data_IF_421026676555
#
_entry.id   IF_421026676555
#
_cell.length_a   1.000
_cell.length_b   1.000
_cell.length_c   1.000
_cell.angle_alpha   90.00
_cell.angle_beta   90.00
_cell.angle_gamma   90.00
#
_symmetry.space_group_name_H-M   'P 1'
#
loop_
_entity.id
_entity.type
_entity.pdbx_description
1 polymer ?
#
# COMPACT_ATOMS: atom_id res chain seq x y z
N UNK A 1 32.79 25.38 4.58
CA UNK A 1 31.47 25.13 3.52
C UNK A 1 30.09 25.04 4.22
N UNK A 2 29.46 26.02 4.74
CA UNK A 2 27.83 26.02 5.58
C UNK A 2 27.65 25.03 4.84
N UNK A 3 26.97 23.70 5.97
CA UNK A 3 25.90 23.32 5.14
C UNK A 3 24.01 24.14 5.10
N UNK A 4 24.22 23.73 4.41
CA UNK A 4 22.46 24.63 3.84
C UNK A 4 21.88 24.45 5.28
N UNK A 5 21.28 25.12 5.63
CA UNK A 5 20.17 25.26 7.18
C UNK A 5 19.52 24.04 6.68
N UNK A 6 19.48 22.70 7.32
CA UNK A 6 18.71 21.64 7.53
C UNK A 6 17.85 21.88 8.31
N UNK A 7 16.40 22.42 7.28
CA UNK A 7 14.91 22.17 8.52
C UNK A 7 14.91 20.78 8.73
N UNK A 8 14.69 20.70 10.67
CA UNK A 8 14.39 20.38 11.21
C UNK A 8 13.04 19.39 10.81
N UNK A 9 12.02 18.17 11.43
CA UNK A 9 11.36 17.79 10.80
C UNK A 9 10.13 18.69 11.26
N UNK A 10 10.04 19.02 12.74
CA UNK A 10 9.34 19.74 12.89
C UNK A 10 8.42 20.78 12.07
N UNK A 11 9.78 21.53 11.35
CA UNK A 11 9.57 22.65 10.31
C UNK A 11 9.02 21.92 9.00
N UNK A 12 9.28 20.76 8.63
CA UNK A 12 8.75 20.62 7.36
C UNK A 12 7.83 19.86 7.35
N UNK A 13 7.38 19.13 8.60
CA UNK A 13 5.79 19.37 8.88
C UNK A 13 4.49 19.81 9.22
N UNK A 14 5.31 21.24 9.83
CA UNK A 14 4.88 22.73 9.83
C UNK A 14 4.14 23.25 8.33
N UNK A 15 5.17 23.07 7.19
CA UNK A 15 5.17 23.03 5.42
C UNK A 15 4.49 22.69 5.32
N UNK A 16 4.27 21.20 5.44
CA UNK A 16 2.94 20.22 5.00
C UNK A 16 1.48 20.67 5.45
N UNK A 17 1.60 21.06 6.61
CA UNK A 17 -0.18 21.15 7.14
C UNK A 17 -0.20 22.55 6.51
N UNK A 18 0.41 23.61 6.10
CA UNK A 18 0.37 24.92 5.61
C UNK A 18 0.05 24.65 4.89
N UNK A 19 0.49 23.87 3.66
CA UNK A 19 0.53 23.55 2.26
C UNK A 19 -1.09 23.09 1.75
N UNK A 20 -1.70 21.90 2.60
CA UNK A 20 -2.13 20.83 2.41
C UNK A 20 -3.90 21.80 3.73
N UNK A 21 -3.83 22.22 3.81
CA UNK A 21 -4.89 23.50 4.71
C UNK A 21 -5.03 24.47 4.70
N UNK A 22 -6.55 24.96 5.13
CA UNK A 22 -6.61 26.45 5.33
C UNK A 22 -6.27 26.98 6.53
N UNK A 23 -6.17 27.83 6.62
CA UNK A 23 -6.13 28.87 8.01
C UNK A 23 -7.00 29.20 9.09
N UNK A 24 -8.27 28.68 8.72
CA UNK A 24 -9.59 28.74 9.61
C UNK A 24 -9.71 27.78 10.36
N UNK A 25 -9.43 26.54 9.39
CA UNK A 25 -9.65 25.27 9.34
C UNK A 25 -9.09 24.27 10.06
N UNK A 26 -7.69 24.42 10.31
CA UNK A 26 -6.32 23.90 9.56
C UNK A 26 -6.74 22.38 10.82
N UNK A 27 -6.46 22.89 12.03
CA UNK A 27 -6.79 21.40 12.70
C UNK A 27 -7.89 20.37 12.88
N UNK A 28 -9.07 21.05 12.36
CA UNK A 28 -10.10 20.31 11.91
C UNK A 28 -10.30 19.34 10.76
N UNK A 29 -9.54 20.27 10.05
CA UNK A 29 -9.18 19.18 8.63
C UNK A 29 -8.33 18.45 8.61
N UNK A 30 -7.12 18.98 9.34
CA UNK A 30 -6.49 18.06 9.79
C UNK A 30 -7.09 16.45 10.62
N UNK A 31 -7.88 16.72 11.58
CA UNK A 31 -8.21 15.25 12.55
C UNK A 31 -9.80 15.25 11.40
N UNK A 32 -10.03 15.63 10.55
CA UNK A 32 -11.36 15.03 9.52
C UNK A 32 -9.59 14.03 8.53
N UNK A 33 -8.76 14.29 8.09
CA UNK A 33 -8.11 13.63 7.41
C UNK A 33 -7.08 12.59 7.85
N UNK A 34 -6.88 12.39 9.04
CA UNK A 34 -5.84 11.60 9.45
C UNK A 34 -5.75 11.36 10.78
N UNK A 35 -6.87 11.45 11.09
CA UNK A 35 -7.92 10.21 12.09
C UNK A 35 -7.05 10.70 13.67
N UNK A 36 -6.11 11.68 13.50
CA UNK A 36 -5.32 12.70 14.65
C UNK A 36 -6.40 13.54 15.69
N UNK A 37 -6.32 13.49 16.86
CA UNK A 37 -7.26 14.60 17.14
C UNK A 37 -7.08 16.25 16.89
N UNK A 38 -8.01 17.02 16.42
CA UNK A 38 -7.68 18.46 16.33
C UNK A 38 -6.97 18.84 17.41
N UNK A 39 -7.00 18.61 18.63
CA UNK A 39 -6.48 19.16 20.21
C UNK A 39 -4.81 18.73 19.97
N UNK A 40 -4.28 17.64 19.03
CA UNK A 40 -3.44 17.11 19.18
C UNK A 40 -1.95 17.84 18.50
N UNK A 41 -2.60 18.25 17.08
CA UNK A 41 -1.97 18.90 15.57
C UNK A 41 -2.03 20.33 16.21
N UNK A 42 -3.21 21.04 17.24
CA UNK A 42 -3.14 22.20 17.27
C UNK A 42 -1.90 22.53 18.55
N UNK A 43 -1.62 21.27 19.60
CA UNK A 43 -0.61 21.20 20.42
C UNK A 43 0.54 21.43 19.86
N UNK A 44 0.92 20.23 19.24
CA UNK A 44 2.03 20.57 17.74
C UNK A 44 2.26 21.49 17.13
N UNK A 45 1.48 22.16 16.79
CA UNK A 45 1.71 23.44 16.28
C UNK A 45 2.10 24.28 16.46
N UNK A 46 1.71 24.90 17.47
CA UNK A 46 1.69 26.11 18.20
C UNK A 46 3.28 26.12 19.53
N UNK A 47 3.39 24.77 19.82
CA UNK A 47 4.56 24.47 20.78
C UNK A 47 5.66 24.75 20.60
N UNK A 48 6.90 25.87 20.39
CA UNK A 48 8.08 25.63 19.77
C UNK A 48 9.03 24.25 20.62
N UNK A 49 9.79 23.63 19.96
CA UNK A 49 10.39 22.86 19.76
C UNK A 49 9.68 21.23 20.20
N UNK A 50 8.38 21.02 19.69
CA UNK A 50 7.76 19.75 19.40
C UNK A 50 7.95 18.93 19.01
N UNK A 51 7.85 17.82 18.83
CA UNK A 51 8.24 17.04 17.78
C UNK A 51 7.13 16.28 17.44
N UNK A 52 6.69 15.64 15.96
CA UNK A 52 5.73 15.36 15.83
C UNK A 52 5.68 13.68 16.39
N UNK A 53 5.09 13.12 17.06
CA UNK A 53 4.71 11.97 17.29
C UNK A 53 4.67 10.88 15.70
N UNK A 54 5.45 9.49 16.09
CA UNK A 54 5.11 8.51 15.18
C UNK A 54 3.77 8.50 14.60
N UNK A 55 3.03 8.23 15.20
CA UNK A 55 1.33 8.60 14.61
C UNK A 55 1.52 9.77 13.84
N UNK A 56 1.67 10.55 13.89
CA UNK A 56 1.20 12.10 13.31
C UNK A 56 1.99 11.69 11.96
N UNK A 57 3.42 11.30 11.76
CA UNK A 57 4.19 11.44 10.82
C UNK A 57 3.41 10.03 9.73
N UNK A 58 2.73 9.10 10.37
CA UNK A 58 2.17 8.16 9.96
C UNK A 58 0.93 8.42 9.19
N UNK A 59 -0.02 8.65 9.73
CA UNK A 59 -0.92 9.20 9.15
C UNK A 59 -0.76 10.72 7.77
N UNK A 60 0.16 11.22 8.56
CA UNK A 60 0.92 12.56 7.67
C UNK A 60 1.00 11.84 5.99
N UNK A 61 1.83 11.03 6.05
CA UNK A 61 2.66 10.38 5.04
C UNK A 61 1.53 9.19 4.15
N UNK A 62 0.55 8.47 4.97
CA UNK A 62 -0.90 8.03 4.15
C UNK A 62 -1.29 8.82 3.57
N UNK A 63 -1.88 10.35 4.35
CA UNK A 63 -2.54 11.05 3.71
C UNK A 63 -2.25 12.12 2.44
N UNK A 64 -1.10 12.27 2.82
CA UNK A 64 -0.31 12.85 0.85
C UNK A 64 1.27 12.34 0.83
N UNK A 65 1.34 10.65 0.75
CA UNK A 65 2.34 10.35 0.15
C UNK A 65 3.20 10.78 -0.78
N UNK A 66 3.11 11.87 -1.62
CA UNK A 66 3.76 12.40 -2.26
C UNK A 66 5.05 13.78 -1.75
N UNK A 67 4.82 13.44 -0.36
CA UNK A 67 5.40 14.94 0.53
C UNK A 67 6.00 13.94 1.84
N UNK A 68 5.55 12.68 1.72
CA UNK A 68 6.67 11.78 2.59
C UNK A 68 7.90 11.89 2.57
N UNK A 69 8.49 11.25 1.50
CA UNK A 69 10.02 11.32 1.78
C UNK A 69 10.59 12.63 1.71
N UNK A 70 10.65 13.75 1.62
CA UNK A 70 10.66 14.52 1.94
C UNK A 70 10.55 15.40 3.12
N UNK A 71 9.42 14.68 3.93
CA UNK A 71 9.05 15.30 5.18
C UNK A 71 10.11 14.00 6.36
N UNK A 72 10.34 13.04 5.87
CA UNK A 72 11.00 12.63 6.80
C UNK A 72 12.34 11.92 6.47
N UNK A 73 13.15 12.48 5.60
CA UNK A 73 14.39 13.02 4.91
C UNK A 73 15.00 13.99 5.17
N UNK A 74 14.33 14.86 4.31
CA UNK A 74 14.71 16.52 4.30
C UNK A 74 15.21 16.30 2.80
N UNK A 75 14.81 15.80 2.05
CA UNK A 75 15.64 15.49 0.69
C UNK A 75 14.51 15.44 0.11
N UNK A 76 14.17 15.79 -1.35
CA UNK A 76 13.27 15.24 -2.22
C UNK A 76 14.08 14.49 -3.33
N UNK A 77 12.82 13.57 -4.34
CA UNK A 77 12.97 12.86 -5.32
C UNK A 77 11.95 12.68 -6.22
N UNK A 78 12.00 14.64 -6.81
CA UNK A 78 10.83 14.78 -7.66
C UNK A 78 10.87 14.39 -8.94
N UNK A 79 11.91 13.57 -9.20
CA UNK A 79 11.86 12.92 -10.66
C UNK A 79 11.60 11.65 -10.31
N UNK A 80 10.82 10.54 -9.11
CA UNK A 80 10.04 9.92 -8.57
C UNK A 80 8.79 10.41 -8.62
N UNK A 81 8.92 11.76 -8.59
CA UNK A 81 7.52 12.43 -8.24
C UNK A 81 6.97 12.49 -6.06
N UNK A 82 8.11 12.51 -5.92
CA UNK A 82 8.22 12.87 -4.41
C UNK A 82 8.81 14.17 -4.24
N UNK A 83 7.89 15.11 -3.84
CA UNK A 83 8.31 16.96 -3.87
C UNK A 83 8.50 17.18 -2.57
N UNK A 84 8.75 18.39 -1.90
CA UNK A 84 8.05 19.23 -1.30
C UNK A 84 7.12 19.86 -1.01
N UNK A 85 6.32 20.16 0.14
CA UNK A 85 5.25 21.37 -0.15
C UNK A 85 5.28 22.26 -1.01
N UNK A 86 4.35 22.70 -1.43
CA UNK A 86 4.59 24.24 -2.54
C UNK A 86 4.91 25.39 -1.21
N UNK A 87 4.93 25.41 0.11
CA UNK A 87 5.08 26.34 1.33
C UNK A 87 6.68 26.23 1.14
N UNK A 88 7.05 25.40 1.16
CA UNK A 88 8.72 24.71 0.78
C UNK A 88 9.23 26.18 0.11
N UNK A 89 9.37 27.44 0.04
CA UNK A 89 9.77 28.36 -0.59
C UNK A 89 11.45 28.60 -0.84
N UNK A 90 12.37 27.90 0.17
CA UNK A 90 13.69 27.57 0.09
C UNK A 90 13.85 26.54 -1.19
N UNK A 91 12.97 25.95 -1.17
CA UNK A 91 13.71 24.90 -2.41
C UNK A 91 13.09 25.71 -3.78
N UNK A 92 13.72 25.86 -5.33
CA UNK A 92 13.30 25.80 -6.70
C UNK A 92 11.69 25.18 -7.10
N UNK A 93 11.09 25.90 -8.05
CA UNK A 93 9.92 25.24 -8.12
C UNK A 93 9.87 23.79 -8.45
N UNK A 94 11.06 23.29 -9.14
CA UNK A 94 10.28 22.48 -9.95
C UNK A 94 10.59 20.87 -9.25
N UNK A 95 11.24 21.30 -7.74
CA UNK A 95 11.28 20.56 -6.46
C UNK A 95 9.91 20.10 -5.38
N UNK A 96 8.85 21.31 -6.09
CA UNK A 96 7.72 21.53 -5.52
C UNK A 96 6.45 21.45 -5.75
N UNK A 97 6.96 21.45 -7.35
CA UNK A 97 5.61 20.86 -8.37
C UNK A 97 5.22 19.17 -8.03
N UNK A 98 4.04 18.81 -7.77
CA UNK A 98 3.53 17.95 -8.24
C UNK A 98 2.99 17.39 -9.28
N UNK A 99 3.58 16.10 -9.73
CA UNK A 99 3.14 15.35 -11.08
C UNK A 99 1.87 15.02 -10.51
N UNK A 100 0.67 15.58 -11.04
CA UNK A 100 -0.78 14.61 -11.16
C UNK A 100 -0.83 13.08 -11.17
N UNK A 101 0.22 12.60 -12.23
CA UNK A 101 -0.25 11.17 -12.13
C UNK A 101 0.72 10.10 -11.20
N UNK A 102 1.93 10.64 -10.68
CA UNK A 102 2.47 10.29 -9.16
C UNK A 102 1.93 10.23 -7.92
N UNK A 103 1.07 11.51 -7.84
CA UNK A 103 0.11 11.44 -6.43
C UNK A 103 -0.57 10.50 -6.37
N UNK A 104 -1.46 10.57 -7.81
CA UNK A 104 -2.78 9.28 -8.00
C UNK A 104 -2.13 8.03 -7.61
N UNK A 105 -1.27 7.76 -8.67
CA UNK A 105 -0.83 6.16 -8.04
C UNK A 105 -0.03 6.38 -7.27
N UNK A 106 0.54 6.96 -6.70
CA UNK A 106 1.15 7.14 -4.56
C UNK A 106 -0.27 6.80 -4.18
N UNK A 107 -1.28 8.01 -4.32
CA UNK A 107 -2.58 7.88 -3.59
C UNK A 107 -3.64 6.26 -4.02
N UNK A 108 -3.41 5.40 -4.74
CA UNK A 108 -3.91 4.82 -5.03
C UNK A 108 -3.08 3.68 -4.49
N UNK A 109 -1.89 3.29 -4.37
CA UNK A 109 -0.73 2.09 -4.19
C UNK A 109 -1.06 2.31 -2.06
N UNK A 110 -1.16 3.10 -1.79
CA UNK A 110 -1.47 3.33 -0.14
C UNK A 110 -2.98 2.54 -0.03
N UNK A 111 -3.69 3.06 -0.56
CA UNK A 111 -5.30 2.98 -0.72
C UNK A 111 -5.59 1.67 -0.65
N UNK A 112 -4.65 0.84 -1.80
CA UNK A 112 -4.72 -0.78 -1.79
C UNK A 112 -3.66 -1.29 -0.78
N UNK A 113 -2.65 -0.93 -0.19
CA UNK A 113 -1.57 -1.93 0.55
C UNK A 113 -2.03 -0.95 1.97
N UNK A 114 -2.40 -0.11 2.03
CA UNK A 114 -2.92 -0.27 3.55
C UNK A 114 -4.45 0.20 4.01
N UNK A 115 -5.03 -0.18 2.67
CA UNK A 115 -6.83 -0.55 2.67
C UNK A 115 -6.94 -1.41 4.14
N UNK A 116 -7.66 -0.90 4.89
CA UNK A 116 -8.17 -1.15 6.37
C UNK A 116 -8.58 -2.48 6.29
N UNK A 117 -8.43 -3.12 7.01
CA UNK A 117 -8.70 -4.65 7.64
C UNK A 117 -10.18 -4.41 7.42
N UNK A 118 -11.05 -4.91 6.34
CA UNK A 118 -12.47 -4.44 6.17
C UNK A 118 -13.15 -4.54 7.26
N UNK A 119 -13.84 -3.45 7.64
CA UNK A 119 -15.11 -3.50 8.40
C UNK A 119 -16.17 -4.28 8.27
N UNK A 120 -16.59 -5.13 6.88
CA UNK A 120 -17.22 -5.90 6.75
C UNK A 120 -17.07 -6.90 7.60
N UNK A 121 -18.38 -7.79 8.24
CA UNK A 121 -18.87 -9.05 9.13
C UNK A 121 -17.22 -9.60 8.17
N UNK A 122 -16.77 -10.40 9.07
CA UNK A 122 -16.11 -11.84 8.51
C UNK A 122 -16.18 -12.84 7.22
N UNK A 123 -17.05 -13.34 7.63
CA UNK A 123 -17.50 -13.56 6.58
C UNK A 123 -18.00 -12.89 5.19
N UNK A 124 -18.84 -11.50 5.32
CA UNK A 124 -18.62 -10.93 4.13
C UNK A 124 -17.02 -10.35 3.30
N UNK A 125 -16.14 -10.21 4.40
CA UNK A 125 -15.38 -10.10 3.67
C UNK A 125 -14.40 -11.31 2.94
N UNK A 126 -14.58 -12.78 3.58
CA UNK A 126 -14.47 -13.81 3.41
C UNK A 126 -14.80 -13.96 2.09
N UNK A 127 -16.38 -13.61 1.64
CA UNK A 127 -17.06 -14.50 0.45
C UNK A 127 -16.15 -13.35 -0.67
N UNK A 128 -15.92 -11.44 -0.06
CA UNK A 128 -15.84 -10.98 -1.44
C UNK A 128 -14.09 -11.01 -1.80
N UNK A 129 -13.42 -11.89 -1.11
CA UNK A 129 -12.01 -12.29 -1.03
C UNK A 129 -12.04 -13.42 -1.90
N UNK A 130 -13.00 -14.03 -1.74
CA UNK A 130 -13.47 -15.58 -2.21
C UNK A 130 -13.67 -15.39 -3.95
N UNK A 131 -14.67 -14.20 -3.88
CA UNK A 131 -15.17 -13.85 -5.15
C UNK A 131 -14.05 -13.41 -5.98
N UNK A 132 -13.35 -12.49 -5.53
CA UNK A 132 -12.22 -12.06 -6.08
C UNK A 132 -10.84 -12.51 -6.86
N UNK A 133 -10.74 -14.07 -6.11
CA UNK A 133 -9.59 -14.73 -6.39
C UNK A 133 -10.17 -15.73 -7.67
N UNK A 134 -12.01 -16.14 -7.66
CA UNK A 134 -12.61 -16.70 -8.62
C UNK A 134 -12.63 -15.70 -9.96
N UNK A 135 -12.36 -14.02 -9.70
CA UNK A 135 -13.09 -13.63 -10.86
C UNK A 135 -11.65 -13.19 -11.64
N UNK A 136 -10.49 -13.58 -10.78
CA UNK A 136 -9.04 -13.54 -11.26
C UNK A 136 -8.61 -15.17 -12.00
N UNK A 137 -9.36 -16.34 -11.31
CA UNK A 137 -8.65 -17.40 -11.99
C UNK A 137 -9.99 -17.32 -13.57
N UNK A 138 -11.33 -17.01 -13.24
CA UNK A 138 -12.12 -17.01 -14.84
C UNK A 138 -10.86 -15.84 -15.84
N UNK A 139 -10.50 -15.03 -15.22
CA UNK A 139 -10.10 -14.31 -16.33
C UNK A 139 -8.57 -14.78 -16.94
N UNK A 140 -7.73 -15.67 -16.07
CA UNK A 140 -6.38 -15.89 -16.46
C UNK A 140 -6.88 -17.58 -16.92
N UNK A 141 -8.24 -17.98 -17.50
CA UNK A 141 -8.53 -19.29 -18.17
C UNK A 141 -9.39 -18.59 -19.34
N UNK A 142 -9.28 -17.14 -19.87
CA UNK A 142 -9.73 -16.69 -20.58
C UNK A 142 -11.04 -15.81 -20.60
N UNK A 143 -11.41 -15.98 -19.37
CA UNK A 143 -12.76 -14.85 -19.34
C UNK A 143 -13.94 -16.20 -18.95
N UNK A 144 -14.97 -15.41 -18.70
CA UNK A 144 -16.17 -16.57 -17.96
C UNK A 144 -17.03 -17.33 -19.29
N UNK A 145 -16.52 -16.98 -20.28
CA UNK A 145 -17.13 -17.49 -21.43
C UNK A 145 -16.02 -18.77 -21.84
N UNK A 146 -14.80 -19.28 -21.76
CA UNK A 146 -14.03 -19.95 -22.06
C UNK A 146 -14.11 -21.07 -20.56
N UNK A 147 -14.27 -20.40 -19.80
CA UNK A 147 -14.66 -21.32 -18.22
C UNK A 147 -16.11 -21.59 -18.51
N UNK A 148 -16.67 -22.07 -19.20
CA UNK A 148 -18.18 -22.09 -19.58
C UNK A 148 -17.90 -23.14 -20.51
N UNK A 149 -17.21 -22.97 -21.86
CA UNK A 149 -16.57 -23.75 -22.37
C UNK A 149 -15.90 -25.25 -21.80
N UNK A 150 -14.75 -24.80 -21.25
CA UNK A 150 -14.32 -25.87 -20.34
C UNK A 150 -15.09 -26.61 -19.57
N UNK A 151 -15.76 -26.29 -19.06
CA UNK A 151 -17.36 -26.69 -18.00
C UNK A 151 -17.90 -27.83 -19.33
N UNK A 152 -18.49 -27.43 -20.32
CA UNK A 152 -19.28 -28.04 -20.77
C UNK A 152 -18.43 -29.30 -21.66
N UNK A 153 -17.17 -28.96 -21.50
CA UNK A 153 -16.59 -30.38 -21.60
C UNK A 153 -16.44 -31.09 -20.87
N UNK A 154 -16.36 -30.82 -19.58
CA UNK A 154 -15.73 -31.82 -18.68
C UNK A 154 -17.20 -32.17 -18.42
N UNK A 155 -18.39 -31.75 -18.33
CA UNK A 155 -19.91 -31.82 -18.19
C UNK A 155 -20.10 -33.45 -19.20
N UNK A 156 -19.94 -33.13 -20.29
CA UNK A 156 -19.95 -33.67 -21.73
C UNK A 156 -18.98 -35.46 -21.29
N UNK A 157 -17.74 -34.81 -20.46
CA UNK A 157 -17.00 -36.26 -20.07
C UNK A 157 -17.23 -36.92 -19.15
N UNK A 158 -18.18 -36.70 -18.82
CA UNK A 158 -18.72 -37.12 -17.21
C UNK A 158 -17.46 -37.13 -16.23
N UNK A 159 -16.73 -36.06 -16.19
CA UNK A 159 -16.08 -35.34 -14.99
C UNK A 159 -16.55 -34.75 -13.67
N UNK A 160 -17.77 -33.75 -14.21
CA UNK A 160 -18.62 -33.25 -13.43
C UNK A 160 -20.03 -33.26 -13.53
N UNK A 161 -20.74 -33.04 -12.79
CA UNK A 161 -22.04 -32.94 -12.53
C UNK A 161 -22.81 -31.97 -13.28
N UNK A 162 -23.96 -31.97 -14.38
CA UNK A 162 -24.28 -30.86 -14.69
C UNK A 162 -25.18 -30.37 -14.12
N UNK A 163 -24.63 -29.03 -13.87
CA UNK A 163 -25.28 -28.13 -12.67
C UNK A 163 -26.45 -27.35 -13.15
N UNK A 164 -27.44 -27.47 -12.26
CA UNK A 164 -28.54 -26.32 -12.96
C UNK A 164 -28.50 -25.17 -12.79
N UNK A 165 -28.45 -24.04 -13.75
CA UNK A 165 -28.05 -22.51 -13.66
C UNK A 165 -29.52 -22.04 -13.18
N UNK A 166 -29.76 -21.77 -12.04
CA UNK A 166 -30.38 -20.85 -11.67
C UNK A 166 -29.84 -19.87 -11.24
N UNK A 167 -30.02 -18.48 -11.92
CA UNK A 167 -29.77 -17.19 -11.81
C UNK A 167 -30.43 -16.91 -10.30
N UNK A 168 -29.62 -16.40 -9.58
CA UNK A 168 -29.60 -15.69 -8.42
C UNK A 168 -31.08 -14.63 -8.40
N UNK A 169 -31.95 -14.70 -7.63
CA UNK A 169 -33.08 -13.82 -7.37
C UNK A 169 -33.05 -12.69 -6.45
N UNK A 170 -31.93 -12.44 -5.65
CA UNK A 170 -31.24 -11.56 -4.35
C UNK A 170 -29.41 -11.08 -4.79
N UNK A 171 -29.63 -10.25 -4.42
CA UNK A 171 -28.34 -9.85 -4.54
C UNK A 171 -27.64 -10.50 -3.16
N UNK A 172 -28.00 -10.53 -2.32
CA UNK A 172 -27.55 -11.33 -1.20
C UNK A 172 -27.26 -13.58 -1.53
N UNK A 173 -27.89 -13.78 -3.01
CA UNK A 173 -27.42 -14.82 -3.53
C UNK A 173 -26.42 -15.08 -4.16
N UNK A 174 -26.08 -14.07 -4.67
CA UNK A 174 -24.62 -13.67 -5.51
C UNK A 174 -23.39 -13.85 -4.49
N UNK A 175 -23.81 -13.08 -3.50
CA UNK A 175 -22.43 -13.68 -2.43
C UNK A 175 -22.80 -15.28 -1.97
N UNK A 176 -23.51 -15.95 -2.14
CA UNK A 176 -23.50 -17.28 -1.73
C UNK A 176 -22.61 -17.88 -2.60
N UNK A 177 -21.60 -18.65 -1.92
CA UNK A 177 -20.77 -19.57 -2.34
C UNK A 177 -21.30 -20.47 -2.81
N UNK A 178 -21.33 -20.23 -4.43
CA UNK A 178 -21.95 -21.56 -5.13
C UNK A 178 -20.35 -22.52 -5.44
N UNK A 179 -20.52 -23.35 -5.34
CA UNK A 179 -19.55 -24.36 -5.49
C UNK A 179 -18.91 -24.68 -7.03
N UNK A 180 -17.94 -24.00 -7.71
CA UNK A 180 -17.68 -24.48 -9.01
C UNK A 180 -16.32 -25.19 -9.22
N UNK A 181 -16.95 -26.18 -9.72
CA UNK A 181 -15.25 -27.29 -9.34
C UNK A 181 -14.08 -26.95 -10.76
N UNK A 182 -14.78 -25.99 -11.76
CA UNK A 182 -13.44 -25.55 -12.98
C UNK A 182 -12.44 -24.30 -12.06
N UNK A 183 -13.78 -23.29 -11.44
CA UNK A 183 -12.71 -22.22 -11.29
C UNK A 183 -12.66 -22.39 -9.69
N UNK A 184 -12.83 -23.74 -8.79
CA UNK A 184 -12.29 -23.73 -7.28
C UNK A 184 -11.06 -24.53 -7.77
N UNK A 185 -10.78 -25.33 -8.91
CA UNK A 185 -9.55 -25.81 -8.88
C UNK A 185 -8.85 -24.85 -9.86
N UNK A 186 -8.76 -24.38 -10.25
CA UNK A 186 -8.19 -23.03 -10.81
C UNK A 186 -8.04 -21.98 -9.66
N UNK A 187 -8.60 -21.63 -8.58
CA UNK A 187 -8.53 -20.44 -7.62
C UNK A 187 -7.09 -22.04 -6.67
N UNK A 188 -7.48 -23.01 -6.21
CA UNK A 188 -6.71 -23.85 -5.88
C UNK A 188 -5.06 -23.92 -6.73
N UNK A 189 -5.16 -23.72 -7.73
CA UNK A 189 -3.95 -23.63 -8.75
C UNK A 189 -2.65 -22.08 -8.22
N UNK A 190 -3.74 -21.14 -8.06
CA UNK A 190 -3.62 -19.89 -8.43
C UNK A 190 -2.68 -19.68 -6.41
N UNK A 191 -3.50 -20.35 -5.63
CA UNK A 191 -3.26 -20.50 -4.21
C UNK A 191 -1.52 -21.09 -3.91
N UNK A 192 -1.60 -22.12 -4.49
CA UNK A 192 -0.21 -22.91 -4.58
C UNK A 192 0.95 -22.29 -5.18
N UNK A 193 0.69 -21.79 -6.42
CA UNK A 193 1.67 -20.56 -7.14
C UNK A 193 2.17 -19.39 -6.18
N UNK A 194 0.99 -19.11 -5.76
CA UNK A 194 1.59 -17.32 -5.00
C UNK A 194 2.20 -18.42 -3.63
N UNK A 195 2.04 -19.22 -3.01
CA UNK A 195 2.63 -19.77 -1.75
C UNK A 195 4.22 -20.16 -2.37
N UNK A 196 4.55 -21.03 -3.39
CA UNK A 196 5.70 -20.94 -4.17
C UNK A 196 6.49 -19.38 -4.51
N UNK A 197 5.90 -18.38 -5.09
CA UNK A 197 6.18 -17.39 -5.11
C UNK A 197 6.76 -16.93 -3.71
N UNK A 198 6.01 -16.38 -2.93
CA UNK A 198 6.31 -16.03 -1.79
C UNK A 198 7.21 -16.66 -0.35
N UNK A 199 7.51 -18.18 -0.61
CA UNK A 199 8.11 -18.61 -0.59
C UNK A 199 9.85 -18.80 -1.14
N UNK A 200 9.85 -18.32 -2.39
CA UNK A 200 11.17 -18.08 -2.94
C UNK A 200 11.60 -16.58 -2.33
N UNK A 201 10.62 -15.75 -2.65
CA UNK A 201 11.06 -14.13 -2.13
C UNK A 201 11.80 -14.28 -0.58
N UNK A 202 10.82 -14.99 0.31
CA UNK A 202 11.01 -15.16 1.37
C UNK A 202 13.00 -15.90 1.66
N UNK A 203 13.09 -16.65 0.61
CA UNK A 203 14.17 -17.20 0.70
C UNK A 203 15.39 -16.63 0.26
N UNK A 204 15.00 -15.41 -0.67
CA UNK A 204 16.03 -14.87 -1.44
C UNK A 204 16.29 -13.63 -0.34
N UNK A 205 15.20 -13.31 0.37
CA UNK A 205 15.70 -12.17 1.84
C UNK A 205 16.51 -12.88 2.82
N UNK A 206 16.54 -14.14 3.18
CA UNK A 206 17.22 -14.81 4.01
C UNK A 206 18.73 -14.59 2.88
N UNK A 207 18.55 -15.50 2.71
CA UNK A 207 20.14 -15.25 1.57
C UNK A 207 20.64 -14.22 1.24
N UNK A 208 19.81 -13.26 1.25
CA UNK A 208 20.53 -12.01 1.51
C UNK A 208 21.32 -10.97 2.67
N UNK A 209 20.43 -11.66 3.68
CA UNK A 209 20.66 -10.98 4.94
C UNK A 209 21.52 -11.77 5.49
N UNK A 210 21.99 -13.45 5.04
CA UNK A 210 23.03 -13.69 5.86
C UNK A 210 24.49 -13.76 5.12
N UNK A 211 24.29 -13.52 3.63
CA UNK A 211 25.37 -13.06 3.14
C UNK A 211 26.14 -11.47 3.47
N UNK A 212 25.25 -10.55 3.92
CA UNK A 212 25.24 -9.06 4.44
C UNK A 212 26.04 -9.49 5.62
N UNK A 213 25.70 -10.21 6.79
CA UNK A 213 26.20 -10.91 7.57
C UNK A 213 27.81 -11.41 7.70
N UNK A 214 28.23 -12.43 6.69
CA UNK A 214 29.19 -12.67 6.67
C UNK A 214 30.47 -11.99 6.16
N UNK A 215 30.21 -10.73 5.19
CA UNK A 215 30.25 -10.20 4.45
C UNK A 215 30.89 -9.04 5.73
N UNK A 216 29.80 -8.61 6.62
CA UNK A 216 30.42 -7.73 8.05
C UNK A 216 31.35 -8.43 9.29
N UNK A 217 31.37 -9.70 9.07
CA UNK A 217 32.25 -10.48 9.81
C UNK A 217 33.80 -10.54 8.74
N UNK A 218 33.74 -10.62 7.56
CA UNK A 218 35.13 -10.55 7.24
C UNK A 218 35.41 -9.14 7.30
N UNK A 219 35.06 -8.15 6.95
CA UNK A 219 36.03 -6.78 7.58
C UNK A 219 36.11 -6.59 8.84
N UNK A 220 35.81 -7.15 9.89
CA UNK A 220 35.94 -6.97 11.35
C UNK A 220 37.50 -7.91 11.37
N UNK A 221 36.95 -8.71 10.93
CA UNK A 221 38.64 -9.76 10.89
C UNK A 221 39.93 -9.32 10.30
N UNK A 222 39.59 -8.54 8.83
CA UNK A 222 40.88 -7.51 8.64
C UNK A 222 41.75 -6.56 9.00
N UNK A 223 40.13 -5.87 9.66
CA UNK A 223 40.71 -5.00 10.75
C UNK A 223 41.67 -4.99 11.99
N UNK A 224 41.53 -5.79 12.32
CA UNK A 224 41.60 -7.05 13.72
C UNK A 224 43.97 -7.06 13.16
N UNK A 225 44.40 -7.37 12.24
CA UNK A 225 45.66 -7.64 12.10
C UNK A 225 46.39 -6.74 11.61
N UNK A 226 46.29 -5.39 12.03
CA UNK A 226 47.31 -4.77 11.36
C UNK A 226 47.76 -3.83 12.92
N UNK A 227 48.01 -4.56 13.95
CA UNK A 227 48.70 -4.58 14.81
C UNK A 227 50.11 -5.02 15.69
#
# INVERSE_FOLDING_TARGET
MSTPDQLSIRERVLLVIRAVTTDARRFKEMEERTRVPAQTWRSFFNRDGALPSGVMLEELGREWPQFAFWTMTGIDDWEAGHVAPPTALHLALERRSESTAATAYFAARVKLENGRRSNLPADVSQALSAHALRHKAAELLGGHVAVDEVRRELEERGVIEATERKLPSRLSDLLKHRADPVLDRAVAALERELEQQTATELASLKAARDSELLGRRSTRTSRGTEK
#
